data_IF_810627438950
#
_entry.id   IF_810627438950
#
_cell.length_a   1.000
_cell.length_b   1.000
_cell.length_c   1.000
_cell.angle_alpha   90.00
_cell.angle_beta   90.00
_cell.angle_gamma   90.00
#
_symmetry.space_group_name_H-M   'P 1'
#
loop_
_entity.id
_entity.type
_entity.pdbx_description
1 polymer ?
#
# COMPACT_ATOMS: atom_id res chain seq x y z
N UNK A 1 -8.07 -29.58 -28.04
CA UNK A 1 -8.55 -29.13 -27.02
C UNK A 1 -7.83 -28.01 -26.55
N UNK A 2 -8.43 -26.83 -26.52
CA UNK A 2 -7.34 -25.61 -26.14
C UNK A 2 -8.38 -25.11 -24.48
N UNK A 3 -7.95 -24.90 -23.83
CA UNK A 3 -8.17 -24.77 -22.11
C UNK A 3 -8.61 -23.05 -22.48
N UNK A 4 -9.92 -22.13 -22.61
CA UNK A 4 -9.67 -20.96 -22.35
C UNK A 4 -9.99 -20.57 -20.96
N UNK A 5 -8.88 -19.77 -20.53
CA UNK A 5 -9.12 -19.35 -18.75
C UNK A 5 -9.68 -18.45 -19.08
N UNK A 6 -10.83 -18.31 -18.17
CA UNK A 6 -12.08 -17.76 -18.19
C UNK A 6 -11.55 -16.95 -17.33
N UNK A 7 -11.61 -15.68 -17.71
CA UNK A 7 -10.84 -14.36 -16.99
C UNK A 7 -12.49 -13.30 -16.56
N UNK A 8 -12.16 -14.17 -15.41
CA UNK A 8 -13.68 -13.56 -14.86
C UNK A 8 -13.46 -11.76 -14.79
N UNK A 9 -14.37 -11.45 -15.30
CA UNK A 9 -14.47 -9.68 -15.07
C UNK A 9 -14.55 -9.06 -13.91
N UNK A 10 -13.78 -8.29 -13.58
CA UNK A 10 -13.13 -8.07 -12.36
C UNK A 10 -14.32 -6.52 -12.24
N UNK A 11 -14.73 -6.79 -10.91
CA UNK A 11 -16.42 -6.01 -10.76
C UNK A 11 -15.29 -4.87 -9.80
N UNK A 12 -15.61 -3.65 -10.71
CA UNK A 12 -15.36 -2.50 -10.18
C UNK A 12 -15.85 -2.05 -9.01
N UNK A 13 -15.14 -2.48 -7.83
CA UNK A 13 -15.42 -2.34 -6.28
C UNK A 13 -14.78 -3.23 -5.31
N UNK A 14 -13.99 -4.47 -5.68
CA UNK A 14 -13.58 -5.10 -4.89
C UNK A 14 -11.49 -5.05 -4.92
N UNK A 15 -11.02 -3.94 -4.42
CA UNK A 15 -9.80 -3.52 -4.57
C UNK A 15 -8.89 -4.35 -3.80
N UNK A 16 -8.00 -5.54 -4.51
CA UNK A 16 -7.59 -6.06 -3.53
C UNK A 16 -6.39 -5.92 -2.46
N UNK A 17 -7.30 -5.00 -1.86
CA UNK A 17 -6.04 -4.64 -0.53
C UNK A 17 -6.66 -5.31 1.07
N UNK A 18 -6.01 -5.88 1.55
CA UNK A 18 -7.04 -6.27 2.93
C UNK A 18 -5.70 -7.22 3.82
N UNK A 19 -6.22 -7.22 4.78
CA UNK A 19 -5.53 -7.64 6.00
C UNK A 19 -4.76 -9.77 5.20
N UNK A 20 -3.67 -9.55 5.43
CA UNK A 20 -3.09 -11.11 4.68
C UNK A 20 -2.47 -10.52 3.23
N UNK A 21 -2.73 -9.36 2.90
CA UNK A 21 -1.89 -9.25 1.43
C UNK A 21 -0.47 -8.55 1.63
N UNK A 22 -0.07 -9.03 0.54
CA UNK A 22 1.46 -8.64 0.08
C UNK A 22 1.03 -7.93 -0.24
N UNK A 23 2.18 -6.65 -0.10
CA UNK A 23 2.54 -5.44 -0.92
C UNK A 23 3.26 -4.14 -1.38
N UNK A 24 3.98 -3.45 -2.19
CA UNK A 24 4.87 -3.13 -2.29
C UNK A 24 4.78 -1.75 -2.20
N UNK A 25 5.43 -1.08 -1.21
CA UNK A 25 5.25 0.25 -1.00
C UNK A 25 5.97 1.35 -1.53
N UNK A 26 5.20 2.00 -2.54
CA UNK A 26 5.45 2.73 -3.46
C UNK A 26 6.76 4.11 -2.44
N UNK A 27 7.76 4.33 -2.77
CA UNK A 27 8.24 5.81 -2.04
C UNK A 27 8.31 6.85 -2.76
N UNK A 28 7.78 8.21 -2.30
CA UNK A 28 7.40 9.50 -3.06
C UNK A 28 9.28 10.12 -3.20
N UNK A 29 9.74 9.53 -4.45
CA UNK A 29 10.87 10.33 -4.35
C UNK A 29 11.06 11.47 -5.16
N UNK A 30 9.89 12.32 -5.37
CA UNK A 30 9.62 13.42 -5.41
C UNK A 30 10.81 14.57 -4.90
N UNK A 31 10.77 14.76 -3.84
CA UNK A 31 11.99 15.46 -2.89
C UNK A 31 13.28 14.89 -3.11
N UNK A 32 13.61 13.39 -3.31
CA UNK A 32 14.95 12.55 -3.15
C UNK A 32 15.28 11.36 -4.08
N UNK A 33 15.39 12.53 -5.60
CA UNK A 33 15.27 11.88 -6.93
C UNK A 33 17.06 11.66 -6.76
N UNK A 34 17.90 11.19 -6.00
CA UNK A 34 19.22 10.64 -6.27
C UNK A 34 19.13 9.59 -5.08
N UNK A 35 18.31 8.96 -4.81
CA UNK A 35 17.82 7.82 -3.88
C UNK A 35 17.70 6.57 -4.89
N UNK A 36 18.60 5.49 -4.03
CA UNK A 36 18.99 4.56 -4.93
C UNK A 36 17.99 3.13 -3.80
N UNK A 37 17.08 3.76 -2.80
CA UNK A 37 16.49 3.05 -1.76
C UNK A 37 15.74 1.99 -2.50
N UNK A 38 15.63 0.94 -2.73
CA UNK A 38 14.82 0.32 -2.98
C UNK A 38 13.17 0.49 -2.49
N UNK A 39 11.92 0.51 -3.16
CA UNK A 39 10.91 0.25 -2.29
C UNK A 39 10.82 -0.92 -1.65
N UNK A 40 10.53 -0.76 -0.58
CA UNK A 40 10.07 -2.12 0.73
C UNK A 40 8.74 -2.76 0.20
N UNK A 41 8.98 -4.07 0.88
CA UNK A 41 7.52 -5.12 0.69
C UNK A 41 7.21 -5.30 2.38
N UNK A 42 6.22 -5.84 1.83
CA UNK A 42 5.60 -6.30 3.59
C UNK A 42 4.03 -7.01 3.11
N UNK A 43 3.37 -6.71 4.39
CA UNK A 43 1.88 -7.79 4.60
C UNK A 43 1.61 -6.56 5.23
N UNK A 44 -0.12 -6.55 4.65
CA UNK A 44 -0.95 -5.55 5.19
C UNK A 44 -1.39 -6.38 6.89
N UNK A 45 -0.99 -5.52 8.01
CA UNK A 45 -1.83 -6.30 9.05
C UNK A 45 -3.09 -5.71 9.54
N UNK A 46 -3.23 -4.43 9.38
CA UNK A 46 -4.15 -4.06 10.00
C UNK A 46 -4.72 -3.04 9.02
N UNK A 47 -6.62 -2.83 9.35
CA UNK A 47 -7.10 -1.52 8.04
C UNK A 47 -6.36 -0.29 8.76
N UNK A 48 -5.92 0.52 8.31
CA UNK A 48 -5.69 2.11 9.30
C UNK A 48 -7.16 2.52 8.77
N UNK A 49 -8.01 3.12 9.34
CA UNK A 49 -8.95 3.69 9.41
C UNK A 49 -9.22 4.94 8.07
N UNK A 50 -10.30 5.10 7.92
CA UNK A 50 -10.62 5.79 6.44
C UNK A 50 -10.07 7.22 7.45
N UNK A 51 -8.84 7.62 6.70
CA UNK A 51 -8.15 8.92 6.92
C UNK A 51 -9.67 10.46 6.10
N UNK A 52 -10.81 10.78 7.20
CA UNK A 52 -11.51 11.66 6.01
C UNK A 52 -12.53 11.89 7.14
N UNK A 53 -12.65 11.58 8.17
CA UNK A 53 -13.32 12.29 9.55
C UNK A 53 -13.85 13.77 10.02
N UNK A 54 -13.79 14.27 8.93
CA UNK A 54 -13.99 16.04 9.34
C UNK A 54 -15.17 16.13 10.03
N UNK A 55 -15.15 16.94 10.81
CA UNK A 55 -16.35 17.83 12.04
C UNK A 55 -16.66 18.52 11.69
N UNK A 56 -15.94 19.72 10.87
CA UNK A 56 -15.97 20.42 10.22
C UNK A 56 -15.79 20.91 8.76
N UNK A 57 -15.23 19.88 7.82
CA UNK A 57 -15.32 20.29 6.17
C UNK A 57 -15.30 19.46 5.09
N UNK A 58 -16.08 19.48 3.85
CA UNK A 58 -15.89 18.37 3.11
C UNK A 58 -14.09 18.02 2.93
N UNK A 59 -13.92 16.52 3.24
CA UNK A 59 -12.92 15.74 3.13
C UNK A 59 -13.13 15.30 1.15
N UNK A 60 -12.32 15.85 0.01
CA UNK A 60 -12.64 15.96 -0.95
C UNK A 60 -12.01 13.89 -1.59
N UNK A 61 -11.03 13.48 -0.18
CA UNK A 61 -10.65 11.98 -0.53
C UNK A 61 -10.45 11.30 0.76
N UNK A 62 -11.43 10.68 0.84
CA UNK A 62 -11.69 9.66 1.50
C UNK A 62 -10.89 8.38 1.20
N UNK A 63 -9.83 8.24 1.90
CA UNK A 63 -8.70 6.79 1.17
C UNK A 63 -8.52 6.16 1.82
N UNK A 64 -8.41 4.71 1.93
CA UNK A 64 -8.51 3.63 3.04
C UNK A 64 -6.60 3.77 3.25
N UNK A 65 -5.94 3.41 4.69
CA UNK A 65 -4.34 3.86 5.14
C UNK A 65 -4.41 2.41 4.99
N UNK A 66 -3.66 1.88 5.59
CA UNK A 66 -3.20 0.56 5.82
C UNK A 66 -1.98 0.39 6.67
N UNK A 67 -1.71 -0.41 7.56
CA UNK A 67 -0.70 -0.69 8.33
C UNK A 67 -0.19 -1.83 7.50
N UNK A 68 1.31 -1.12 7.49
CA UNK A 68 2.21 -2.76 6.32
C UNK A 68 3.33 -2.96 8.08
N UNK A 69 3.19 -4.51 8.17
CA UNK A 69 4.85 -4.98 8.12
C UNK A 69 5.43 -4.90 7.38
N UNK A 70 6.58 -4.91 7.29
CA UNK A 70 8.19 -4.59 6.08
C UNK A 70 8.58 -6.10 7.03
N UNK A 71 9.06 -6.57 5.62
CA UNK A 71 9.84 -8.20 5.66
C UNK A 71 10.95 -7.97 6.43
N UNK A 72 11.62 -6.43 6.37
CA UNK A 72 12.89 -6.16 6.67
C UNK A 72 12.34 -4.96 7.31
N UNK A 73 13.14 -4.75 8.58
CA UNK A 73 13.19 -3.07 9.20
C UNK A 73 13.78 -1.97 7.87
N UNK A 74 12.80 -1.01 7.88
CA UNK A 74 13.05 -0.27 6.39
C UNK A 74 13.72 1.01 7.01
N UNK A 75 14.51 1.51 6.37
CA UNK A 75 14.53 3.36 6.92
C UNK A 75 13.74 4.45 5.72
N UNK A 76 13.40 5.26 6.37
CA UNK A 76 12.66 6.18 5.49
C UNK A 76 13.46 6.76 4.63
N UNK A 77 12.71 7.66 3.26
CA UNK A 77 14.32 8.33 2.76
C UNK A 77 14.52 9.67 3.33
N UNK A 78 13.92 9.92 4.43
CA UNK A 78 14.76 10.97 5.19
C UNK A 78 15.81 10.77 6.00
N UNK A 79 15.99 8.87 6.31
CA UNK A 79 17.10 9.25 7.63
C UNK A 79 16.15 8.57 8.42
N UNK A 80 14.54 8.51 8.37
CA UNK A 80 14.14 7.38 9.92
C UNK A 80 14.27 6.51 9.75
N UNK A 81 14.29 6.02 11.16
CA UNK A 81 14.07 4.43 10.97
C UNK A 81 14.74 3.51 12.12
N UNK A 82 15.34 2.61 12.21
CA UNK A 82 14.89 1.35 11.26
C UNK A 82 13.13 1.37 11.84
N UNK A 83 12.24 1.27 10.93
CA UNK A 83 10.64 0.78 11.04
C UNK A 83 10.21 -0.18 10.59
N UNK A 84 9.89 -1.26 11.63
CA UNK A 84 8.99 -2.64 11.43
C UNK A 84 7.64 -2.24 10.40
N UNK A 85 7.14 -1.50 11.07
CA UNK A 85 6.00 -0.93 10.30
C UNK A 85 5.57 0.44 9.82
N UNK A 86 4.57 0.81 8.85
CA UNK A 86 4.25 2.20 8.45
C UNK A 86 2.36 2.08 7.91
N UNK A 87 1.99 2.95 8.46
CA UNK A 87 0.75 3.32 7.86
C UNK A 87 1.04 4.00 6.44
N UNK A 88 0.31 3.28 5.66
CA UNK A 88 0.56 4.25 4.01
C UNK A 88 -1.04 4.10 3.57
N UNK A 89 -1.05 5.26 2.58
CA UNK A 89 -1.94 5.16 1.76
C UNK A 89 -2.26 4.53 0.87
N UNK A 90 -3.72 4.07 0.82
CA UNK A 90 -3.86 2.81 -0.41
C UNK A 90 -2.80 3.04 -1.96
N UNK A 91 -2.84 4.41 -1.94
CA UNK A 91 -2.51 4.85 -3.37
C UNK A 91 -1.30 5.03 -3.51
N UNK A 92 -0.25 4.25 -2.47
CA UNK A 92 0.99 4.22 -2.48
C UNK A 92 1.62 2.34 -2.53
N UNK A 93 0.57 1.62 -2.38
CA UNK A 93 0.63 0.51 -2.51
C UNK A 93 0.00 -0.29 -3.08
N UNK A 94 1.09 -1.32 -4.35
CA UNK A 94 1.10 -2.09 -5.14
C UNK A 94 1.32 -3.45 -4.61
N UNK A 95 -0.34 -4.33 -5.24
CA UNK A 95 -0.32 -5.64 -4.54
C UNK A 95 0.87 -6.86 -5.01
N UNK A 96 1.59 -7.38 -4.87
CA UNK A 96 2.08 -8.32 -4.95
C UNK A 96 1.38 -9.54 -5.43
N UNK A 97 1.63 -10.12 -7.38
CA UNK A 97 1.45 -10.96 -7.37
C UNK A 97 1.22 -11.97 -6.65
N UNK A 98 0.35 -12.77 -6.58
CA UNK A 98 0.13 -14.50 -5.87
C UNK A 98 0.42 -14.87 -6.94
N UNK A 99 1.81 -15.65 -6.73
CA UNK A 99 2.25 -16.60 -7.54
C UNK A 99 1.88 -18.01 -7.73
#
# INVERSE_FOLDING_TARGET
MAFRKRQQPAEPGRTGFGVGVQVVVRLDRSRHPDSGTPDPSGVIVAGGDMEGAALYAPVTLREAVWVVQFDEPFYGLDGSGPHESARVAQSYLDAAPEA
#
